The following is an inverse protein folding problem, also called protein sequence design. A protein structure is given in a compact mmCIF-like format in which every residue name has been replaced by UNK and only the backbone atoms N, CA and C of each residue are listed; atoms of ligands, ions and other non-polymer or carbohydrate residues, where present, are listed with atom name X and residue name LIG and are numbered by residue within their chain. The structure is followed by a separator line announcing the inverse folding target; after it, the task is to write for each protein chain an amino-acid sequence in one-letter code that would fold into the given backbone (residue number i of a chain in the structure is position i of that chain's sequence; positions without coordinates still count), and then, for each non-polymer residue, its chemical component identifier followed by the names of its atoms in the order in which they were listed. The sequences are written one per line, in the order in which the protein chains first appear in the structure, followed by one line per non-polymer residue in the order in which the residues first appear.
data_IF_606597205256
#
_entry.id   IF_606597205256
#
_cell.length_a   1.000
_cell.length_b   1.000
_cell.length_c   1.000
_cell.angle_alpha   90.00
_cell.angle_beta   90.00
_cell.angle_gamma   90.00
#
_symmetry.space_group_name_H-M   'P 1'
#
loop_
_entity.id
_entity.type
_entity.pdbx_description
1 polymer ?
#
# COMPACT_ATOMS: atom_id res chain seq x y z
N UNK A 1 9.13 6.13 11.40
CA UNK A 1 10.42 4.95 11.26
C UNK A 1 9.27 3.74 10.73
N UNK A 2 9.52 3.89 9.41
CA UNK A 2 8.68 2.74 8.83
C UNK A 2 9.72 1.04 8.85
N UNK A 3 8.91 0.28 9.33
CA UNK A 3 9.18 -1.35 9.53
C UNK A 3 8.63 -2.24 8.69
N UNK A 4 9.08 -2.87 7.90
CA UNK A 4 8.29 -3.37 6.88
C UNK A 4 8.65 -5.11 6.96
N UNK A 5 7.87 -6.19 7.23
CA UNK A 5 8.37 -7.22 7.25
C UNK A 5 7.46 -8.47 6.78
N UNK A 6 8.30 -9.29 6.25
CA UNK A 6 7.38 -10.68 5.78
C UNK A 6 7.87 -11.60 6.68
N UNK A 7 6.79 -12.89 6.67
CA UNK A 7 7.10 -14.27 6.67
C UNK A 7 6.92 -14.81 5.89
N UNK A 8 7.69 -16.56 6.12
CA UNK A 8 7.52 -17.68 5.48
C UNK A 8 7.01 -18.83 6.40
N UNK A 9 5.58 -19.47 5.93
CA UNK A 9 5.31 -20.61 7.26
C UNK A 9 4.51 -21.46 6.37
N UNK A 10 5.60 -22.79 6.31
CA UNK A 10 4.77 -23.59 5.21
C UNK A 10 4.51 -23.67 3.61
N UNK A 11 5.24 -22.93 3.50
CA UNK A 11 5.31 -22.53 1.96
C UNK A 11 4.56 -21.42 1.57
N UNK A 12 3.93 -20.50 2.50
CA UNK A 12 3.08 -19.44 1.91
C UNK A 12 4.27 -17.99 2.89
N UNK A 13 3.74 -17.04 2.31
CA UNK A 13 4.44 -15.87 2.44
C UNK A 13 3.53 -14.75 2.82
N UNK A 14 3.71 -13.86 4.24
CA UNK A 14 2.90 -13.18 4.33
C UNK A 14 4.20 -11.50 4.51
N UNK A 15 3.20 -10.63 3.90
CA UNK A 15 3.81 -8.72 4.40
C UNK A 15 3.39 -8.21 5.03
N UNK A 16 3.96 -7.18 5.67
CA UNK A 16 3.04 -6.41 6.60
C UNK A 16 4.06 -5.05 6.94
N UNK A 17 3.60 -3.85 6.61
CA UNK A 17 4.13 -2.61 7.18
C UNK A 17 3.86 -2.12 7.65
N UNK A 18 4.08 -0.99 8.64
CA UNK A 18 3.27 0.26 9.55
C UNK A 18 4.72 1.16 9.83
N UNK A 19 3.96 2.27 10.05
CA UNK A 19 4.93 3.44 10.27
C UNK A 19 4.35 4.14 11.49
N UNK A 20 5.93 4.06 12.75
CA UNK A 20 5.58 4.86 13.45
C UNK A 20 6.71 6.14 13.98
N UNK A 21 5.47 7.14 14.84
CA UNK A 21 6.07 8.24 15.38
C UNK A 21 7.59 8.03 16.00
N UNK A 22 8.00 8.24 16.35
CA UNK A 22 9.36 7.87 17.42
C UNK A 22 9.48 9.85 18.03
N UNK A 23 9.32 9.60 19.54
CA UNK A 23 10.15 10.72 20.05
C UNK A 23 9.11 11.32 20.69
N UNK A 24 7.80 11.10 21.13
CA UNK A 24 6.31 12.24 21.72
C UNK A 24 5.69 12.10 20.86
N UNK A 25 5.00 13.20 20.51
CA UNK A 25 4.00 13.76 20.05
C UNK A 25 4.19 14.48 18.57
N UNK A 26 3.50 13.64 17.40
CA UNK A 26 4.36 13.89 15.86
C UNK A 26 3.38 15.63 15.97
N UNK A 27 4.48 16.40 15.25
CA UNK A 27 4.12 18.00 14.46
C UNK A 27 2.59 17.35 13.89
N UNK A 28 2.02 18.20 13.43
CA UNK A 28 0.51 18.25 12.83
C UNK A 28 0.63 17.60 11.70
N UNK A 29 1.44 18.19 11.02
CA UNK A 29 1.33 17.79 9.14
C UNK A 29 2.12 16.16 9.06
N UNK A 30 2.70 15.54 10.03
CA UNK A 30 3.61 14.73 9.54
C UNK A 30 2.20 13.62 10.76
N UNK A 31 1.41 14.03 11.84
CA UNK A 31 0.07 12.92 12.17
C UNK A 31 -0.20 13.18 11.04
N UNK A 32 -1.06 14.21 10.51
CA UNK A 32 -1.93 14.27 9.01
C UNK A 32 -1.74 13.22 7.65
N UNK A 33 -0.28 13.28 7.41
CA UNK A 33 0.50 12.63 6.74
C UNK A 33 0.72 11.09 7.00
N UNK A 34 0.58 10.66 8.16
CA UNK A 34 0.65 8.96 8.59
C UNK A 34 -1.02 8.65 9.00
N UNK A 35 -2.01 9.50 9.34
CA UNK A 35 -3.20 9.04 9.20
C UNK A 35 -3.85 9.12 8.13
N UNK A 36 -3.38 9.84 7.02
CA UNK A 36 -4.41 9.52 5.79
C UNK A 36 -3.71 8.30 4.84
N UNK A 37 -2.41 8.23 5.09
CA UNK A 37 -1.04 7.15 4.68
C UNK A 37 -2.70 5.57 5.01
N UNK A 38 -2.72 5.79 6.28
CA UNK A 38 -3.79 4.36 6.68
C UNK A 38 -4.98 4.45 6.55
N UNK A 39 -5.63 6.12 6.53
CA UNK A 39 -6.97 5.82 5.83
C UNK A 39 -6.81 5.56 4.45
N UNK A 40 -6.15 5.75 3.43
CA UNK A 40 -5.69 5.56 2.14
C UNK A 40 -5.46 3.77 2.01
N UNK A 41 -4.79 3.10 2.86
CA UNK A 41 -5.00 1.75 2.76
C UNK A 41 -6.52 1.09 2.90
N UNK A 42 -6.89 1.80 4.16
CA UNK A 42 -8.03 1.43 4.37
C UNK A 42 -9.31 1.11 3.50
N UNK A 43 -9.00 2.63 2.70
CA UNK A 43 -10.57 2.48 1.74
C UNK A 43 -9.80 1.73 -0.01
N UNK A 44 -8.56 1.25 0.53
CA UNK A 44 -8.24 0.58 -1.07
C UNK A 44 -8.51 -0.81 -0.73
N UNK A 45 -8.65 -1.38 0.78
CA UNK A 45 -8.42 -2.66 1.25
C UNK A 45 -10.20 -2.92 0.70
N UNK A 46 -11.14 -2.03 1.52
CA UNK A 46 -12.50 -1.67 1.10
C UNK A 46 -12.92 -2.48 -0.15
N UNK A 47 -11.72 -1.93 -1.47
CA UNK A 47 -12.72 -2.21 -2.76
C UNK A 47 -12.23 -3.47 -3.45
N UNK A 48 -10.91 -3.84 -2.52
CA UNK A 48 -10.48 -5.60 -2.57
C UNK A 48 -11.38 -6.92 -2.59
N UNK A 49 -12.59 -6.74 -3.40
CA UNK A 49 -13.68 -7.27 -3.34
C UNK A 49 -14.13 -8.47 -4.81
N UNK A 50 -14.39 -9.53 -4.69
CA UNK A 50 -14.87 -10.17 -6.12
C UNK A 50 -16.02 -9.20 -7.09
N UNK A 51 -15.63 -9.05 -8.02
CA UNK A 51 -16.29 -8.24 -8.95
C UNK A 51 -15.61 -7.11 -9.64
N UNK A 52 -14.96 -6.00 -8.45
CA UNK A 52 -14.12 -5.12 -8.88
C UNK A 52 -12.89 -5.37 -9.56
N UNK A 53 -12.17 -4.52 -9.92
CA UNK A 53 -10.85 -4.49 -10.27
C UNK A 53 -9.42 -3.73 -9.66
N UNK A 54 -8.55 -4.28 -10.04
CA UNK A 54 -7.24 -3.59 -9.20
C UNK A 54 -7.04 -1.69 -9.01
N UNK A 55 -8.18 -1.59 -10.41
CA UNK A 55 -7.91 0.01 -10.51
C UNK A 55 -8.81 0.81 -9.70
N UNK A 56 -9.94 0.17 -9.09
CA UNK A 56 -10.85 0.96 -8.03
C UNK A 56 -10.21 0.58 -6.56
N UNK A 57 -9.17 -0.25 -6.48
CA UNK A 57 -8.30 -0.15 -5.49
C UNK A 57 -7.19 1.30 -4.90
N UNK A 58 -6.69 1.09 -6.79
CA UNK A 58 -6.06 2.18 -6.93
C UNK A 58 -6.59 3.86 -6.54
N UNK A 59 -7.45 3.93 -7.61
CA UNK A 59 -8.49 4.88 -7.47
C UNK A 59 -8.66 5.60 -6.36
N UNK A 60 -8.94 4.20 -5.37
CA UNK A 60 -9.72 4.67 -3.77
C UNK A 60 -8.94 5.10 -3.02
N UNK A 61 -7.54 4.58 -3.17
CA UNK A 61 -6.30 5.02 -2.02
C UNK A 61 -5.87 6.47 -2.64
N UNK A 62 -5.60 6.37 -4.26
CA UNK A 62 -5.24 7.64 -5.11
C UNK A 62 -5.85 8.79 -4.45
N UNK A 63 -7.28 8.93 -4.48
CA UNK A 63 -8.60 9.44 -4.30
C UNK A 63 -8.48 10.46 -2.68
N UNK A 64 -7.75 9.39 -1.72
CA UNK A 64 -7.86 9.90 -0.55
C UNK A 64 -6.26 10.37 -0.58
N UNK A 65 -5.59 10.13 -0.96
CA UNK A 65 -4.47 10.67 -0.46
C UNK A 65 -4.05 12.24 -1.16
N UNK A 66 -4.50 12.59 -2.29
CA UNK A 66 -4.26 13.71 -3.30
C UNK A 66 -5.25 14.46 -2.64
N UNK A 67 -6.79 13.95 -1.61
CA UNK A 67 -7.66 14.75 -1.48
C UNK A 67 -7.00 15.44 -0.21
N UNK A 68 -6.19 15.36 0.42
CA UNK A 68 -5.17 15.84 1.39
C UNK A 68 -4.09 16.45 1.20
N UNK A 69 -3.54 16.71 -0.20
CA UNK A 69 -2.87 17.58 -0.60
C UNK A 69 -1.29 16.94 -0.49
N UNK A 70 -1.45 15.42 -0.23
CA UNK A 70 0.00 14.82 -0.05
C UNK A 70 -0.15 13.90 -1.93
N UNK A 71 1.16 12.88 -1.74
CA UNK A 71 1.21 12.79 -3.28
C UNK A 71 1.87 10.71 -3.50
N UNK A 72 1.51 10.41 -3.59
CA UNK A 72 1.18 8.68 -4.09
C UNK A 72 2.46 8.43 -4.74
N UNK A 73 3.13 7.36 -4.44
CA UNK A 73 4.71 7.31 -4.63
C UNK A 73 3.77 6.14 -5.90
N UNK A 74 4.55 6.49 -7.33
CA UNK A 74 4.31 6.08 -8.67
C UNK A 74 5.44 4.63 -8.73
N UNK A 75 6.52 4.57 -8.39
CA UNK A 75 7.25 4.14 -9.08
C UNK A 75 7.65 2.18 -8.26
N UNK A 76 6.43 2.19 -7.00
CA UNK A 76 6.63 1.13 -6.23
C UNK A 76 5.20 0.38 -5.84
N UNK A 77 4.71 -0.30 -5.68
CA UNK A 77 3.64 -1.16 -6.04
C UNK A 77 3.23 -2.03 -5.29
N UNK A 78 1.90 -2.37 -4.48
CA UNK A 78 1.64 -3.66 -4.54
C UNK A 78 1.74 -4.47 -5.36
N UNK A 79 1.59 -6.12 -4.34
CA UNK A 79 1.83 -7.46 -5.73
C UNK A 79 0.81 -8.69 -4.95
N UNK A 80 0.58 -9.36 -5.81
CA UNK A 80 0.00 -10.39 -5.68
C UNK A 80 0.81 -11.38 -4.46
N UNK A 81 0.62 -12.09 -3.30
CA UNK A 81 1.36 -12.85 -2.34
C UNK A 81 0.50 -14.10 -2.32
N UNK A 82 0.98 -15.23 -1.80
CA UNK A 82 0.88 -16.62 -1.71
C UNK A 82 1.75 -17.40 -1.64
N UNK A 83 2.09 -18.37 -2.48
CA UNK A 83 3.45 -19.32 -2.19
C UNK A 83 4.76 -18.59 -3.19
N UNK A 84 4.39 -17.10 -3.53
CA UNK A 84 5.97 -16.23 -4.12
C UNK A 84 5.57 -14.94 -3.23
N UNK A 85 6.75 -14.55 -2.81
CA UNK A 85 6.59 -13.04 -1.93
C UNK A 85 5.73 -12.36 -3.32
N UNK A 86 6.38 -12.16 -4.74
CA UNK A 86 6.13 -10.93 -5.31
C UNK A 86 5.20 -12.00 -6.56
N UNK A 87 3.95 -12.33 -6.58
CA UNK A 87 3.52 -12.92 -7.37
C UNK A 87 3.66 -12.43 -8.91
N UNK A 88 3.50 -13.37 -10.16
CA UNK A 88 4.01 -12.49 -11.61
C UNK A 88 2.40 -12.12 -12.04
N UNK A 89 2.04 -11.16 -12.43
CA UNK A 89 1.33 -10.72 -13.03
C UNK A 89 0.24 -10.10 -12.23
N UNK A 90 0.31 -10.12 -10.85
CA UNK A 90 -0.28 -9.28 -10.20
C UNK A 90 0.61 -8.22 -9.75
N UNK A 91 0.37 -7.06 -9.90
CA UNK A 91 0.61 -5.73 -9.62
C UNK A 91 -0.47 -5.15 -9.09
N UNK A 92 -0.51 -4.47 -7.74
CA UNK A 92 -1.42 -3.21 -7.14
C UNK A 92 -0.93 -2.00 -7.10
N UNK A 93 -1.31 -1.22 -8.14
CA UNK A 93 -0.60 0.38 -8.06
C UNK A 93 -1.37 0.93 -7.24
N UNK A 94 -1.11 1.86 -6.45
CA UNK A 94 -1.40 3.02 -5.87
C UNK A 94 -2.53 4.00 -6.23
N UNK A 95 -2.15 3.88 -7.60
CA UNK A 95 -2.39 5.09 -8.44
C UNK A 95 -3.29 4.47 -9.71
N UNK A 96 -4.26 5.24 -10.19
CA UNK A 96 -4.87 4.37 -11.26
C UNK A 96 -6.61 4.88 -11.36
N UNK A 97 -7.09 4.69 -12.33
CA UNK A 97 -8.80 4.44 -12.80
C UNK A 97 -9.50 3.49 -12.26
N UNK A 98 -10.41 4.21 -12.12
CA UNK A 98 -11.55 3.14 -11.19
C UNK A 98 -12.35 2.25 -12.30
N UNK A 99 -12.59 1.21 -12.13
CA UNK A 99 -13.17 0.19 -12.98
C UNK A 99 -12.16 -0.62 -14.56
N UNK A 100 -10.62 -0.29 -14.03
CA UNK A 100 -9.50 -0.77 -14.78
C UNK A 100 -8.78 -1.18 -14.37
N UNK A 101 -7.60 -2.75 -15.14
CA UNK A 101 -6.91 -3.95 -14.21
C UNK A 101 -7.20 -4.95 -14.19
N UNK A 102 -7.07 -5.63 -13.45
CA UNK A 102 -7.32 -7.58 -13.36
C UNK A 102 -8.55 -6.94 -12.63
N UNK A 103 -9.29 -7.99 -13.22
CA UNK A 103 -10.32 -8.66 -12.15
C UNK A 103 -9.99 -8.91 -11.15
N UNK A 104 -10.79 -8.89 -10.17
CA UNK A 104 -10.33 -9.34 -8.54
C UNK A 104 -11.59 -10.56 -8.23
N UNK A 105 -10.87 -11.69 -8.09
CA UNK A 105 -12.06 -12.96 -7.79
C UNK A 105 -11.89 -13.53 -6.45
N UNK A 106 -12.42 -14.32 -5.77
CA UNK A 106 -12.84 -15.04 -4.48
C UNK A 106 -10.93 -15.73 -4.50
N UNK A 107 -10.47 -15.59 -3.38
CA UNK A 107 -9.23 -16.16 -3.15
C UNK A 107 -8.12 -15.36 -3.23
N UNK A 108 -8.72 -14.42 -4.71
CA UNK A 108 -6.87 -13.37 -4.79
C UNK A 108 -6.51 -12.85 -3.61
N UNK A 109 -5.29 -12.95 -3.41
CA UNK A 109 -4.48 -12.65 -1.69
C UNK A 109 -3.73 -11.56 -2.84
N UNK A 110 -3.30 -10.28 -1.59
CA UNK A 110 -2.86 -9.10 -2.21
C UNK A 110 -2.12 -8.64 -0.87
N UNK A 111 -0.27 -7.78 -1.27
CA UNK A 111 -0.13 -6.86 -0.58
C UNK A 111 -0.74 -5.95 -1.10
N UNK A 112 -1.22 -4.67 -0.31
CA UNK A 112 -1.84 -3.74 -0.33
C UNK A 112 -0.87 -2.38 0.13
N UNK A 113 -0.34 -1.78 -0.60
CA UNK A 113 0.82 -0.69 0.52
C UNK A 113 1.07 0.41 0.00
N UNK A 114 0.32 1.32 0.28
CA UNK A 114 -0.15 2.60 0.09
C UNK A 114 1.69 3.18 0.73
N UNK A 115 2.16 3.79 -0.17
CA UNK A 115 3.40 4.71 0.12
C UNK A 115 2.85 6.18 -0.29
N UNK A 116 3.04 7.42 0.40
CA UNK A 116 2.74 8.40 0.57
C UNK A 116 3.74 9.55 0.80
N UNK A 117 3.98 10.60 0.07
CA UNK A 117 4.79 11.48 -0.07
C UNK A 117 4.38 12.99 0.62
N UNK A 118 4.93 13.54 1.11
CA UNK A 118 3.90 14.71 1.91
C UNK A 118 4.46 15.66 0.51
N UNK A 119 5.75 15.71 -0.37
CA UNK A 119 6.04 16.53 -1.31
C UNK A 119 5.52 15.61 -2.70
N UNK A 120 5.75 15.83 -4.03
CA UNK A 120 5.75 15.30 -5.36
C UNK A 120 6.24 13.89 -5.28
N UNK A 121 5.60 13.09 -5.99
CA UNK A 121 5.04 11.26 -6.38
C UNK A 121 6.68 10.84 -6.57
N UNK A 122 7.72 11.45 -7.17
CA UNK A 122 8.86 11.27 -7.73
C UNK A 122 9.68 10.57 -6.48
N UNK A 123 10.83 9.12 -6.64
CA UNK A 123 11.57 8.77 -5.98
C UNK A 123 12.55 8.59 -6.51
N UNK A 124 13.87 8.71 -6.05
CA UNK A 124 14.88 7.70 -6.28
C UNK A 124 15.58 6.65 -6.07
N UNK A 125 16.05 5.68 -6.49
CA UNK A 125 16.84 4.29 -5.65
C UNK A 125 18.31 5.42 -5.49
N UNK A 126 19.18 4.72 -4.14
CA UNK A 126 20.31 4.96 -4.17
C UNK A 126 21.39 4.07 -4.04
N UNK A 127 23.04 4.37 -4.12
CA UNK A 127 23.82 3.73 -4.90
C UNK A 127 23.80 2.32 -4.33
N UNK A 128 23.11 1.79 -3.40
CA UNK A 128 23.03 0.66 -2.68
C UNK A 128 22.14 -0.52 -3.38
N UNK A 129 21.15 0.25 -3.79
CA UNK A 129 20.32 -0.63 -5.18
C UNK A 129 19.29 -1.30 -4.33
N UNK A 130 18.82 -0.41 -3.16
CA UNK A 130 18.01 -0.87 -2.20
C UNK A 130 17.01 0.42 -1.80
N UNK A 131 17.59 1.49 -1.21
CA UNK A 131 16.86 2.58 -0.36
C UNK A 131 16.50 3.43 -1.36
N UNK A 132 15.39 3.58 -1.60
CA UNK A 132 14.33 4.55 -2.00
C UNK A 132 14.36 5.67 -0.93
N UNK A 133 14.16 7.28 -1.63
CA UNK A 133 13.81 8.19 -1.06
C UNK A 133 13.17 9.18 -1.71
N UNK A 134 12.84 9.73 -1.59
CA UNK A 134 11.64 10.95 -2.19
C UNK A 134 12.73 12.32 -3.05
N UNK A 135 12.81 12.32 -4.12
CA UNK A 135 13.10 13.17 -4.91
C UNK A 135 13.23 14.65 -4.42
N UNK A 136 12.39 15.06 -3.74
CA UNK A 136 12.37 16.64 -2.85
C UNK A 136 13.07 16.70 -1.56
N UNK A 137 13.83 15.53 -1.02
CA UNK A 137 13.98 14.81 -0.01
C UNK A 137 12.39 15.38 1.62
N UNK A 138 11.15 15.14 0.96
CA UNK A 138 9.97 15.54 1.82
C UNK A 138 10.12 13.90 2.56
N UNK A 139 9.35 13.89 3.46
CA UNK A 139 8.64 12.51 4.45
C UNK A 139 7.81 11.89 3.50
N UNK A 140 8.26 10.95 3.87
CA UNK A 140 7.37 9.68 2.96
C UNK A 140 6.38 9.00 4.47
N UNK A 141 5.36 7.86 3.93
CA UNK A 141 4.76 7.21 5.00
C UNK A 141 4.63 5.99 4.58
N UNK A 142 4.63 4.82 4.87
CA UNK A 142 4.09 3.40 4.32
C UNK A 142 3.56 2.67 5.53
N UNK A 143 2.70 2.09 4.95
CA UNK A 143 1.23 1.08 5.60
C UNK A 143 1.02 0.13 4.60
N UNK A 144 0.92 -1.19 5.20
CA UNK A 144 0.44 -2.26 4.42
C UNK A 144 -0.07 -3.52 5.23
N UNK A 145 -0.86 -3.91 4.42
CA UNK A 145 -1.57 -5.22 5.12
C UNK A 145 -1.77 -6.40 3.26
N UNK A 146 -1.49 -7.97 3.98
CA UNK A 146 -1.84 -8.71 3.18
C UNK A 146 -3.05 -9.51 3.37
N UNK A 147 -4.12 -9.06 2.52
CA UNK A 147 -5.36 -9.39 2.21
C UNK A 147 -5.84 -10.28 1.05
N UNK A 148 -6.91 -11.14 1.64
CA UNK A 148 -7.60 -12.27 0.88
C UNK A 148 -9.17 -11.42 0.43
N UNK A 149 -9.55 -11.66 -0.70
CA UNK A 149 -10.82 -11.63 -1.29
C UNK A 149 -11.58 -12.45 -0.95
N UNK A 150 -12.89 -12.29 -0.30
CA UNK A 150 -13.80 -13.43 0.42
C UNK A 150 -15.10 -13.27 -0.22
N UNK A 151 -15.61 -14.27 -0.75
CA UNK A 151 -17.42 -13.82 -0.73
C UNK A 151 -17.93 -12.70 0.02
N UNK A 152 -17.82 -12.89 1.55
CA UNK A 152 -18.63 -11.54 2.31
C UNK A 152 -17.49 -10.01 2.12
N UNK A 153 -16.65 -10.35 1.20
CA UNK A 153 -15.62 -8.84 1.52
C UNK A 153 -14.34 -9.16 1.80
N UNK A 154 -13.14 -7.88 1.59
CA UNK A 154 -11.96 -8.47 1.72
C UNK A 154 -11.62 -8.71 3.49
N UNK A 155 -10.69 -9.65 3.26
CA UNK A 155 -10.12 -10.17 5.10
C UNK A 155 -8.48 -9.62 5.14
N UNK A 156 -8.57 -9.27 6.03
CA UNK A 156 -7.01 -8.70 6.48
C UNK A 156 -6.69 -9.62 6.86
N UNK A 157 -4.94 -9.98 7.25
CA UNK A 157 -4.30 -11.70 7.08
C UNK A 157 -3.74 -11.27 8.14
N UNK A 158 -2.98 -9.76 8.29
CA UNK A 158 -2.21 -9.19 9.21
C UNK A 158 -2.86 -8.67 10.53
N UNK A 159 -3.78 -8.59 10.69
CA UNK A 159 -4.36 -8.22 12.06
C UNK A 159 -3.66 -9.21 13.20
N UNK A 160 -4.07 -8.86 14.30
CA UNK A 160 -3.94 -9.88 15.47
C UNK A 160 -4.76 -10.78 15.68
#
# INVERSE_FOLDING_TARGET
MGVDCGAILEGYYSDMAVTHYVGGEPPAQVDDLMKTTLRSLHKGIEKWRPGNRVGDVSAAIQKEVESRGFSVVRALVGHGIGTVMHERGLQIPNYGNAGTGIKIVEGMTAAIEPMVNMGGYDVRELKDGWTYVTADASLSCHFEHTVVATADGPRILTLP
#
